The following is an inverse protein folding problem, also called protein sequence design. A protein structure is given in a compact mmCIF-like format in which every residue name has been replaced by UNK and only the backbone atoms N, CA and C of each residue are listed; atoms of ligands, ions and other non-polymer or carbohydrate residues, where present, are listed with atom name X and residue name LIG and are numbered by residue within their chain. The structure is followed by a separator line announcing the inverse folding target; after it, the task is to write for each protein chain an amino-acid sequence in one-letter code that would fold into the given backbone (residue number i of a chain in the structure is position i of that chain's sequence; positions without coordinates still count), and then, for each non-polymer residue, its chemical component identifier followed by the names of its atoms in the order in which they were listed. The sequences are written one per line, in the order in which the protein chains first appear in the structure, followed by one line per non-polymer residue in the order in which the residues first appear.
data_IF_200917941127
#
_entry.id   IF_200917941127
#
_cell.length_a   1.000
_cell.length_b   1.000
_cell.length_c   1.000
_cell.angle_alpha   90.00
_cell.angle_beta   90.00
_cell.angle_gamma   90.00
#
_symmetry.space_group_name_H-M   'P 1'
#
loop_
_entity.id
_entity.type
_entity.pdbx_description
1 polymer ?
#
# COMPACT_ATOMS: atom_id res chain seq x y z
N UNK A 1 7.45 -10.48 2.17
CA UNK A 1 7.46 -10.20 3.28
C UNK A 1 6.68 -8.83 3.52
N UNK A 2 6.83 -7.70 2.75
CA UNK A 2 5.87 -6.91 3.06
C UNK A 2 4.13 -6.49 4.02
N UNK A 3 3.51 -7.56 3.34
CA UNK A 3 2.44 -7.78 4.09
C UNK A 3 2.28 -8.34 5.84
N UNK A 4 3.27 -9.40 6.08
CA UNK A 4 3.28 -9.93 7.30
C UNK A 4 3.60 -8.90 8.39
N UNK A 5 3.95 -7.82 8.46
CA UNK A 5 4.58 -6.62 9.13
C UNK A 5 2.93 -5.67 10.09
N UNK A 6 2.28 -5.65 8.57
CA UNK A 6 0.48 -5.15 8.69
C UNK A 6 -0.57 -6.12 8.89
N UNK A 7 -0.10 -7.44 9.01
CA UNK A 7 -0.63 -8.58 9.06
C UNK A 7 -1.46 -8.41 10.87
N UNK A 8 -0.61 -8.08 11.53
CA UNK A 8 -1.16 -8.09 12.71
C UNK A 8 -2.00 -6.98 13.59
N UNK A 9 -2.06 -5.53 12.54
CA UNK A 9 -2.69 -4.79 12.88
C UNK A 9 -3.88 -4.92 12.48
N UNK A 10 -4.19 -5.38 10.99
CA UNK A 10 -6.14 -5.37 11.00
C UNK A 10 -6.68 -6.75 11.21
N UNK A 11 -5.60 -7.68 11.76
CA UNK A 11 -6.02 -9.16 12.29
C UNK A 11 -6.78 -8.30 14.13
N UNK A 12 -5.99 -8.01 14.40
CA UNK A 12 -5.80 -7.43 15.82
C UNK A 12 -7.86 -6.27 15.93
N UNK A 13 -7.45 -5.52 15.11
CA UNK A 13 -8.84 -4.77 14.81
C UNK A 13 -9.70 -5.59 14.47
N UNK A 14 -9.95 -6.43 13.63
CA UNK A 14 -11.24 -7.20 13.39
C UNK A 14 -11.69 -8.08 14.75
N UNK A 15 -10.59 -8.71 15.39
CA UNK A 15 -10.91 -9.69 16.35
C UNK A 15 -11.19 -8.50 17.91
N UNK A 16 -10.99 -7.09 17.91
CA UNK A 16 -11.32 -6.68 18.85
C UNK A 16 -12.84 -5.92 18.60
N UNK A 17 -13.32 -6.29 16.87
CA UNK A 17 -15.14 -5.68 16.64
C UNK A 17 -15.10 -4.65 15.62
N UNK A 18 -13.78 -4.35 15.20
CA UNK A 18 -13.74 -3.30 14.17
C UNK A 18 -13.80 -4.15 13.00
N UNK A 19 -14.84 -3.44 11.79
CA UNK A 19 -15.10 -4.12 10.74
C UNK A 19 -13.81 -3.20 10.09
N UNK A 20 -13.19 -4.26 9.45
CA UNK A 20 -12.14 -3.89 8.14
C UNK A 20 -12.50 -4.42 7.22
N UNK A 21 -12.05 -3.44 6.09
CA UNK A 21 -11.65 -4.04 4.83
C UNK A 21 -10.16 -3.80 4.25
N UNK A 22 -10.36 -5.19 4.00
CA UNK A 22 -8.72 -5.18 3.67
C UNK A 22 -8.63 -5.47 1.82
N UNK A 23 -7.63 -4.45 1.19
CA UNK A 23 -7.05 -4.59 -0.04
C UNK A 23 -6.10 -5.37 -0.25
N UNK A 24 -6.03 -6.58 -0.55
CA UNK A 24 -4.31 -7.42 -0.32
C UNK A 24 -4.51 -8.27 -1.66
N UNK A 25 -3.04 -8.83 -2.17
CA UNK A 25 -2.86 -9.82 -3.05
C UNK A 25 -2.58 -11.38 -2.22
N UNK A 26 -2.74 -11.49 -0.45
CA UNK A 26 -2.56 -12.33 -0.30
C UNK A 26 -3.87 -12.68 1.17
N UNK A 27 -4.81 -12.67 0.56
CA UNK A 27 -6.22 -12.59 1.85
C UNK A 27 -6.01 -14.24 2.01
N UNK A 28 -5.94 -13.81 3.48
CA UNK A 28 -5.83 -14.98 4.27
C UNK A 28 -6.86 -16.30 4.92
N UNK A 29 -8.14 -15.71 4.82
CA UNK A 29 -9.77 -16.08 4.30
C UNK A 29 -9.74 -17.07 5.86
N UNK A 30 -9.40 -16.42 6.74
CA UNK A 30 -9.83 -17.20 8.39
C UNK A 30 -10.98 -16.90 8.76
N UNK A 31 -12.03 -18.07 9.12
CA UNK A 31 -12.95 -18.12 9.07
C UNK A 31 -13.48 -17.29 10.60
N UNK A 32 -12.21 -17.10 11.35
CA UNK A 32 -12.25 -16.35 13.08
C UNK A 32 -12.45 -15.00 12.78
N UNK A 33 -11.91 -14.72 11.80
CA UNK A 33 -12.26 -12.63 11.00
C UNK A 33 -13.48 -12.47 10.77
N UNK A 34 -14.50 -12.75 11.73
CA UNK A 34 -16.06 -12.40 10.92
C UNK A 34 -16.02 -11.06 10.54
N UNK A 35 -15.38 -9.97 11.42
CA UNK A 35 -15.57 -8.55 10.66
C UNK A 35 -14.24 -8.01 9.46
N UNK A 36 -13.67 -8.88 9.40
CA UNK A 36 -12.32 -8.74 8.27
C UNK A 36 -13.82 -8.91 6.41
N UNK A 37 -13.16 -8.28 5.73
CA UNK A 37 -13.87 -8.37 4.62
C UNK A 37 -12.49 -7.96 3.65
N UNK A 38 -12.18 -8.94 2.72
CA UNK A 38 -10.74 -9.02 2.08
C UNK A 38 -11.02 -8.94 0.47
N UNK A 39 -10.67 -7.67 -0.27
CA UNK A 39 -10.43 -7.76 -1.44
C UNK A 39 -9.26 -8.52 -2.49
N UNK A 40 -9.47 -9.00 -2.70
CA UNK A 40 -8.57 -10.07 -3.48
C UNK A 40 -7.76 -9.41 -4.76
N UNK A 41 -6.71 -9.26 -4.35
CA UNK A 41 -5.94 -8.36 -5.49
C UNK A 41 -4.76 -9.35 -6.21
N UNK A 42 -4.70 -10.61 -6.34
CA UNK A 42 -3.94 -11.26 -6.42
C UNK A 42 -3.16 -11.90 -7.76
N UNK A 43 -4.62 -11.21 -8.67
CA UNK A 43 -4.14 -11.23 -10.44
C UNK A 43 -3.19 -9.91 -10.22
N UNK A 44 -2.58 -9.09 -9.41
CA UNK A 44 -1.04 -7.61 -9.31
C UNK A 44 -0.22 -8.49 -9.74
N UNK A 45 -0.13 -9.96 -9.00
CA UNK A 45 1.33 -10.91 -9.48
C UNK A 45 1.48 -10.83 -10.79
N UNK A 46 0.53 -10.83 -11.85
CA UNK A 46 0.78 -11.38 -13.42
C UNK A 46 1.81 -10.30 -13.61
N UNK A 47 1.26 -8.82 -13.18
CA UNK A 47 2.37 -7.74 -13.62
C UNK A 47 3.80 -7.96 -13.33
N UNK A 48 4.01 -8.67 -12.19
CA UNK A 48 5.24 -8.60 -11.51
C UNK A 48 6.23 -9.51 -12.78
N UNK A 49 5.50 -10.42 -13.67
CA UNK A 49 6.63 -10.79 -14.57
C UNK A 49 6.64 -9.69 -15.73
N UNK A 50 6.33 -8.64 -15.35
CA UNK A 50 6.93 -7.69 -16.29
C UNK A 50 7.85 -6.83 -15.96
N UNK A 51 8.49 -7.05 -14.76
CA UNK A 51 9.79 -7.04 -14.00
C UNK A 51 10.94 -7.48 -13.73
N UNK A 52 10.65 -8.36 -14.76
CA UNK A 52 11.85 -9.85 -14.70
C UNK A 52 12.92 -9.61 -16.39
N UNK A 53 12.18 -8.68 -16.84
CA UNK A 53 12.86 -7.83 -18.55
C UNK A 53 13.61 -7.28 -17.87
N UNK A 54 13.83 -6.63 -16.94
CA UNK A 54 14.63 -5.01 -16.72
C UNK A 54 16.38 -6.00 -16.33
N UNK A 55 16.74 -7.47 -16.16
CA UNK A 55 18.30 -7.58 -16.31
C UNK A 55 19.02 -7.36 -17.69
N UNK A 56 18.14 -6.69 -18.62
CA UNK A 56 19.05 -6.59 -19.59
C UNK A 56 19.16 -5.26 -20.39
N UNK A 57 19.06 -3.87 -19.59
CA UNK A 57 19.66 -2.99 -19.46
C UNK A 57 20.48 -2.39 -19.18
N UNK A 58 21.65 -1.38 -19.05
CA UNK A 58 22.59 -1.01 -18.44
C UNK A 58 21.98 -0.17 -17.19
N UNK A 59 22.48 -1.08 -15.79
CA UNK A 59 21.78 -0.38 -14.94
C UNK A 59 22.73 0.60 -13.89
N UNK A 60 21.83 2.04 -14.65
CA UNK A 60 21.69 2.80 -13.58
C UNK A 60 20.63 3.30 -12.52
N UNK A 61 21.00 3.65 -11.10
CA UNK A 61 20.15 3.95 -10.32
C UNK A 61 18.63 4.78 -11.05
N UNK A 62 19.13 5.87 -12.26
CA UNK A 62 17.59 6.18 -12.66
C UNK A 62 16.86 5.25 -13.21
N UNK A 63 17.39 4.69 -14.16
CA UNK A 63 16.56 4.01 -14.36
C UNK A 63 15.91 2.18 -14.06
N UNK A 64 16.47 2.14 -12.75
CA UNK A 64 15.85 1.21 -11.79
C UNK A 64 14.65 2.18 -11.19
N UNK A 65 15.17 3.08 -10.67
CA UNK A 65 14.14 4.00 -10.13
C UNK A 65 12.83 3.85 -11.07
N UNK A 66 12.85 4.64 -12.27
CA UNK A 66 11.86 4.86 -13.12
C UNK A 66 11.28 3.63 -13.97
N UNK A 67 12.22 2.68 -13.62
CA UNK A 67 11.40 1.31 -13.90
C UNK A 67 10.17 0.57 -12.78
N UNK A 68 10.73 0.93 -11.41
CA UNK A 68 9.99 0.74 -10.21
C UNK A 68 8.87 1.52 -10.24
N UNK A 69 9.30 2.44 -10.61
CA UNK A 69 7.77 3.58 -10.65
C UNK A 69 6.79 3.06 -11.91
N UNK A 70 6.96 2.90 -12.62
CA UNK A 70 6.33 2.81 -13.65
C UNK A 70 5.03 0.87 -13.56
N UNK A 71 6.32 -0.28 -12.82
CA UNK A 71 5.63 -1.01 -11.89
C UNK A 71 4.45 -0.73 -11.24
N UNK A 72 4.97 0.15 -9.96
CA UNK A 72 4.18 0.60 -9.18
C UNK A 72 2.59 1.33 -9.82
N UNK A 73 3.01 2.09 -10.49
CA UNK A 73 2.13 2.47 -11.44
C UNK A 73 1.08 1.48 -12.09
N UNK A 74 1.47 0.40 -12.78
CA UNK A 74 0.53 -0.24 -13.45
C UNK A 74 0.25 -1.09 -12.35
N UNK A 75 0.82 -1.55 -11.32
CA UNK A 75 -0.47 -1.84 -9.92
C UNK A 75 -1.21 -0.85 -9.79
N UNK A 76 -0.98 0.04 -9.27
CA UNK A 76 -1.93 0.98 -8.95
C UNK A 76 -3.50 1.11 -10.30
N UNK A 77 -3.16 1.12 -11.38
CA UNK A 77 -3.72 0.98 -12.40
C UNK A 77 -4.71 -0.04 -12.12
N UNK A 78 -4.32 -1.20 -12.13
CA UNK A 78 -4.51 -2.46 -12.28
C UNK A 78 -5.56 -2.85 -10.96
N UNK A 79 -4.98 -2.23 -9.78
CA UNK A 79 -5.93 -2.22 -8.53
C UNK A 79 -6.95 -1.39 -8.33
N UNK A 80 -6.81 0.09 -8.93
CA UNK A 80 -8.14 0.66 -8.65
C UNK A 80 -8.74 0.58 -9.83
N UNK A 81 -8.59 -0.18 -11.09
CA UNK A 81 -9.40 -0.47 -11.68
C UNK A 81 -10.33 -1.85 -11.43
N UNK A 82 -10.17 -2.68 -10.24
CA UNK A 82 -10.41 -3.58 -10.04
C UNK A 82 -12.05 -3.56 -9.77
N UNK A 83 -12.92 -4.29 -10.12
CA UNK A 83 -14.62 -4.18 -9.71
C UNK A 83 -15.61 -3.47 -8.46
N UNK A 84 -14.11 -4.28 -7.36
CA UNK A 84 -14.24 -4.09 -5.97
C UNK A 84 -14.13 -2.91 -5.40
N UNK A 85 -13.04 -2.54 -6.05
CA UNK A 85 -12.40 -1.11 -5.73
C UNK A 85 -13.17 -0.20 -6.26
N UNK A 86 -13.52 -0.04 -7.51
CA UNK A 86 -14.60 0.96 -8.18
C UNK A 86 -15.68 0.69 -7.39
N UNK A 87 -16.44 -0.35 -6.62
CA UNK A 87 -17.21 -0.18 -6.12
C UNK A 87 -17.02 0.70 -4.76
N UNK A 88 -16.06 0.52 -3.96
CA UNK A 88 -15.50 1.12 -3.64
C UNK A 88 -15.90 2.71 -3.00
N UNK A 89 -14.92 3.24 -3.85
CA UNK A 89 -14.89 4.46 -4.54
C UNK A 89 -16.51 5.18 -4.98
N UNK A 90 -17.06 4.39 -5.57
CA UNK A 90 -18.72 4.69 -5.95
C UNK A 90 -19.79 4.49 -4.79
N UNK A 91 -19.50 4.00 -4.15
CA UNK A 91 -20.28 3.57 -2.70
C UNK A 91 -20.58 4.80 -1.71
N UNK A 92 -21.69 5.02 -1.00
CA UNK A 92 -21.66 5.95 0.17
C UNK A 92 -21.18 5.09 1.32
N UNK A 93 -20.34 4.21 1.34
CA UNK A 93 -19.90 3.56 2.31
C UNK A 93 -19.23 4.47 3.29
N UNK A 94 -19.57 4.11 4.90
CA UNK A 94 -18.72 5.07 5.90
C UNK A 94 -17.27 4.45 6.61
N UNK A 95 -16.36 4.78 6.50
CA UNK A 95 -15.16 4.97 7.28
C UNK A 95 -14.37 5.79 8.16
N UNK A 96 -14.01 5.21 9.19
CA UNK A 96 -13.89 6.15 10.10
C UNK A 96 -12.13 6.22 10.19
N UNK A 97 -11.18 5.60 9.40
CA UNK A 97 -9.99 5.97 9.37
C UNK A 97 -10.07 5.23 7.85
N UNK A 98 -8.85 5.60 7.39
CA UNK A 98 -8.17 5.00 6.41
C UNK A 98 -6.74 4.62 6.51
N UNK A 99 -5.92 3.43 6.31
CA UNK A 99 -4.69 2.71 6.55
C UNK A 99 -3.84 2.69 5.41
N UNK A 100 -2.82 3.04 4.72
CA UNK A 100 -1.93 2.94 3.84
C UNK A 100 -1.07 3.10 3.77
N UNK A 101 -0.18 1.71 3.41
CA UNK A 101 0.78 1.76 3.05
C UNK A 101 1.90 2.56 2.27
N UNK A 102 2.86 3.01 2.46
CA UNK A 102 3.67 4.08 2.23
C UNK A 102 3.60 3.77 0.48
N UNK A 103 4.14 2.75 0.17
CA UNK A 103 4.45 2.57 -1.32
C UNK A 103 3.44 3.50 -2.43
N UNK A 104 2.11 3.38 -2.11
CA UNK A 104 0.93 3.09 -2.40
C UNK A 104 -0.40 4.09 -2.28
N UNK A 105 0.96 5.36 -1.89
CA UNK A 105 0.09 6.58 -1.57
C UNK A 105 -1.09 6.92 -2.25
N UNK A 106 -1.65 6.65 -3.37
CA UNK A 106 -2.35 7.02 -4.36
C UNK A 106 -3.71 6.59 -3.71
N UNK A 107 -3.90 5.48 -2.98
CA UNK A 107 -5.07 4.83 -2.05
C UNK A 107 -5.55 6.04 -0.59
N UNK A 108 -4.73 6.85 -0.50
CA UNK A 108 -5.21 8.07 0.22
C UNK A 108 -6.22 8.76 -0.25
N UNK A 109 -6.38 8.99 -1.35
CA UNK A 109 -7.36 9.49 -2.18
C UNK A 109 -8.83 8.92 -1.05
N UNK A 110 -9.33 7.37 -0.92
CA UNK A 110 -10.37 7.16 -0.32
C UNK A 110 -10.43 7.66 1.00
N UNK A 111 -9.38 8.22 1.87
CA UNK A 111 -9.94 9.18 3.11
C UNK A 111 -10.87 10.34 2.52
N UNK A 112 -10.59 11.06 1.94
CA UNK A 112 -11.38 12.15 0.59
C UNK A 112 -12.45 11.63 0.57
N UNK A 113 -12.67 10.58 -0.02
CA UNK A 113 -13.88 10.37 -0.92
C UNK A 113 -14.86 9.74 0.95
N UNK A 114 -14.36 9.16 2.37
CA UNK A 114 -15.26 9.07 2.84
C UNK A 114 -15.19 10.14 4.25
N UNK A 115 -14.25 11.23 3.79
CA UNK A 115 -14.13 12.31 4.56
C UNK A 115 -13.86 11.99 5.78
N UNK A 116 -12.97 11.35 6.24
CA UNK A 116 -12.29 10.86 7.42
C UNK A 116 -10.45 10.93 7.22
N UNK A 117 -9.79 10.62 8.47
CA UNK A 117 -8.44 10.94 8.88
C UNK A 117 -7.75 9.59 8.05
N UNK A 118 -6.71 9.75 7.20
CA UNK A 118 -5.67 8.83 6.93
C UNK A 118 -4.69 9.01 7.76
N UNK A 119 -3.77 7.68 7.76
CA UNK A 119 -2.82 7.45 8.34
C UNK A 119 -1.83 6.21 7.49
N UNK A 120 -0.76 7.19 6.69
CA UNK A 120 0.40 6.15 6.13
C UNK A 120 1.47 5.67 6.69
N UNK A 121 1.85 4.71 6.60
CA UNK A 121 2.65 4.19 7.40
C UNK A 121 3.86 3.13 6.61
N UNK A 122 4.62 2.65 7.18
CA UNK A 122 5.87 1.80 6.27
C UNK A 122 6.39 1.08 7.56
N UNK A 123 6.78 -0.04 6.61
CA UNK A 123 7.47 -1.14 7.29
C UNK A 123 9.23 -0.84 6.64
N UNK A 124 9.66 -0.11 6.41
CA UNK A 124 10.77 0.40 6.18
C UNK A 124 11.24 1.57 6.34
N UNK A 125 12.58 2.07 6.46
CA UNK A 125 12.49 3.93 6.42
C UNK A 125 12.19 4.58 5.20
N UNK A 126 11.73 5.53 5.51
CA UNK A 126 11.74 6.57 4.17
C UNK A 126 12.76 7.43 3.55
N UNK A 127 13.04 7.78 2.53
CA UNK A 127 14.19 8.53 2.01
C UNK A 127 14.16 10.04 3.57
N UNK A 128 15.27 10.37 3.94
CA UNK A 128 15.51 11.61 4.27
C UNK A 128 14.47 12.37 4.04
N UNK A 129 14.39 12.65 2.67
CA UNK A 129 13.32 13.96 1.83
C UNK A 129 11.84 13.11 2.53
N UNK A 130 11.33 12.58 2.41
CA UNK A 130 9.93 11.98 2.93
C UNK A 130 10.09 12.08 4.50
N UNK A 131 11.16 12.21 5.06
CA UNK A 131 11.10 12.51 6.50
C UNK A 131 10.69 13.60 6.46
N UNK A 132 11.45 14.93 5.96
CA UNK A 132 11.22 15.93 6.07
C UNK A 132 9.97 16.58 5.35
N UNK A 133 9.36 15.86 4.51
CA UNK A 133 7.76 15.83 3.93
C UNK A 133 6.75 15.97 4.76
N UNK A 134 6.97 14.88 5.72
CA UNK A 134 5.97 14.34 6.23
C UNK A 134 6.44 15.05 7.54
N UNK A 135 7.30 16.46 7.91
CA UNK A 135 7.29 16.54 8.95
C UNK A 135 8.11 16.18 10.27
N UNK A 136 8.41 14.84 10.26
CA UNK A 136 9.44 14.17 10.73
C UNK A 136 10.75 14.57 11.31
N UNK A 137 11.35 14.65 12.48
CA UNK A 137 12.80 15.05 12.83
C UNK A 137 14.00 14.45 12.10
N UNK A 138 14.76 15.00 11.43
CA UNK A 138 15.82 14.25 10.14
C UNK A 138 17.18 14.27 11.11
N UNK A 139 17.52 13.41 11.45
CA UNK A 139 19.30 13.53 11.63
C UNK A 139 20.15 13.28 10.63
N UNK A 140 20.62 13.40 9.98
CA UNK A 140 21.72 12.99 9.08
C UNK A 140 22.57 12.09 9.53
N UNK A 141 23.46 12.15 10.85
CA UNK A 141 23.87 10.61 11.36
C UNK A 141 23.39 9.44 11.65
N UNK A 142 21.87 9.81 12.25
CA UNK A 142 20.80 8.53 11.76
C UNK A 142 20.71 7.99 10.71
N UNK A 143 20.49 9.15 10.06
CA UNK A 143 19.67 8.61 8.62
C UNK A 143 20.47 8.74 7.34
N UNK A 144 21.54 8.27 6.99
CA UNK A 144 22.25 8.78 6.16
C UNK A 144 21.56 8.59 4.69
N UNK A 145 21.28 8.91 4.08
CA UNK A 145 20.73 8.86 2.54
C UNK A 145 21.83 7.80 1.51
N UNK A 146 21.90 6.98 0.83
CA UNK A 146 22.41 6.92 -0.28
C UNK A 146 22.87 7.74 -1.03
N UNK A 147 24.04 8.53 -1.20
CA UNK A 147 24.57 9.78 -1.70
C UNK A 147 24.65 9.30 -3.76
#
# INVERSE_FOLDING_TARGET
SHQIAYTHIWKELSLRGHKVTLITTDPVKDPKLTNLTEIDMKSTYELMGKLSNISKSAFTMWNVYRTVQNFLNSVAEAQLSHAEVQSLIHNKSHFDVVLVEFIYVEFLAFAEIYDCPKILFSTFDPYSLIHSLLGNPINPVLYPDMG
#
